data_IF_342934034134
#
_entry.id   IF_342934034134
#
_cell.length_a   1.000
_cell.length_b   1.000
_cell.length_c   1.000
_cell.angle_alpha   90.00
_cell.angle_beta   90.00
_cell.angle_gamma   90.00
#
_symmetry.space_group_name_H-M   'P 1'
#
loop_
_entity.id
_entity.type
_entity.pdbx_description
1 polymer ?
#
# COMPACT_ATOMS: atom_id res chain seq x y z
N UNK A 1 2.20 -2.43 7.34
CA UNK A 1 0.98 -2.30 7.60
C UNK A 1 0.14 -0.80 7.65
N UNK A 2 -1.01 -0.98 7.39
CA UNK A 2 -1.72 0.46 7.70
C UNK A 2 -2.82 0.27 8.37
N UNK A 3 -3.27 1.91 9.04
CA UNK A 3 -4.66 2.10 9.21
C UNK A 3 -5.26 2.38 8.33
N UNK A 4 -6.75 1.91 7.53
CA UNK A 4 -7.44 2.84 6.91
C UNK A 4 -8.61 3.40 7.70
N UNK A 5 -9.06 4.73 7.60
CA UNK A 5 -10.06 5.63 8.87
C UNK A 5 -11.15 6.05 7.93
N UNK A 6 -11.97 5.41 8.09
CA UNK A 6 -14.05 5.95 7.43
C UNK A 6 -14.80 5.91 8.69
N UNK A 7 -15.14 7.22 8.61
CA UNK A 7 -15.96 7.77 9.44
C UNK A 7 -15.48 7.76 11.20
N UNK A 8 -15.72 7.21 12.09
CA UNK A 8 -15.19 6.89 12.83
C UNK A 8 -14.58 5.53 13.31
N UNK A 9 -14.44 4.88 12.16
CA UNK A 9 -14.17 3.42 12.26
C UNK A 9 -12.89 3.44 12.06
N UNK A 10 -11.87 2.42 12.25
CA UNK A 10 -10.67 2.12 12.04
C UNK A 10 -10.32 0.75 11.59
N UNK A 11 -9.59 0.68 10.44
CA UNK A 11 -9.45 -0.97 10.31
C UNK A 11 -7.82 -0.94 9.91
N UNK A 12 -7.40 -2.19 10.68
CA UNK A 12 -5.48 -2.56 9.76
C UNK A 12 -5.46 -3.30 8.98
N UNK A 13 -4.66 -3.09 7.67
CA UNK A 13 -4.44 -3.77 6.67
C UNK A 13 -3.23 -4.13 7.06
N UNK A 14 -2.64 -5.60 7.19
CA UNK A 14 -2.07 -5.93 7.82
C UNK A 14 -1.27 -7.25 6.35
N UNK A 15 -0.27 -7.11 5.82
CA UNK A 15 0.04 -8.13 4.86
C UNK A 15 0.80 -9.65 5.39
N UNK A 16 0.87 -10.37 4.97
CA UNK A 16 1.21 -11.89 5.48
C UNK A 16 2.49 -12.58 4.62
N UNK A 17 3.25 -12.39 4.48
CA UNK A 17 3.72 -12.87 3.68
C UNK A 17 3.91 -14.52 3.33
N UNK A 18 3.81 -15.54 4.75
CA UNK A 18 3.41 -16.81 4.22
C UNK A 18 2.45 -17.27 3.37
N UNK A 19 1.22 -16.34 3.51
CA UNK A 19 -0.01 -16.24 2.15
C UNK A 19 -0.36 -16.04 1.35
N UNK A 20 1.14 -14.79 1.12
CA UNK A 20 1.13 -14.01 -0.12
C UNK A 20 -0.04 -13.02 0.15
N UNK A 21 -1.21 -12.85 0.99
CA UNK A 21 -2.72 -12.21 0.76
C UNK A 21 -2.25 -11.05 2.27
N UNK A 22 -3.59 -10.30 2.12
CA UNK A 22 -3.12 -9.01 3.27
C UNK A 22 -5.00 -9.36 3.83
N UNK A 23 -4.51 -9.28 5.10
CA UNK A 23 -5.98 -8.96 6.43
C UNK A 23 -6.50 -7.46 6.39
N UNK A 24 -7.61 -7.45 6.26
CA UNK A 24 -8.18 -6.18 6.88
C UNK A 24 -8.66 -6.33 7.98
N UNK A 25 -8.27 -5.81 9.28
CA UNK A 25 -8.50 -6.41 10.69
C UNK A 25 -9.19 -5.16 11.07
N UNK A 26 -10.41 -5.76 12.17
CA UNK A 26 -10.94 -4.63 13.43
C UNK A 26 -10.26 -4.23 13.99
N UNK A 27 -10.20 -3.39 14.29
CA UNK A 27 -8.84 -2.53 15.21
C UNK A 27 -9.87 -2.43 16.62
N UNK A 28 -10.82 -2.34 16.87
CA UNK A 28 -11.88 -2.40 17.91
C UNK A 28 -11.60 -4.22 19.05
N UNK A 29 -11.47 -4.90 17.70
CA UNK A 29 -11.76 -6.07 18.87
C UNK A 29 -11.00 -7.39 18.14
N UNK A 30 -9.74 -6.65 17.21
CA UNK A 30 -8.98 -7.91 16.32
C UNK A 30 -9.14 -8.52 15.32
N UNK A 31 -10.91 -8.73 15.20
CA UNK A 31 -11.22 -9.87 14.55
C UNK A 31 -10.73 -9.52 13.04
N UNK A 32 -10.08 -10.41 12.29
CA UNK A 32 -10.34 -10.43 11.00
C UNK A 32 -11.28 -10.42 10.36
N UNK A 33 -11.50 -9.01 9.62
CA UNK A 33 -12.97 -8.76 8.95
C UNK A 33 -12.72 -9.97 7.18
N UNK A 34 -11.87 -9.39 6.51
CA UNK A 34 -11.65 -10.23 5.17
C UNK A 34 -10.15 -10.06 4.77
N UNK A 35 -9.84 -11.10 4.07
CA UNK A 35 -8.26 -11.76 3.56
C UNK A 35 -8.68 -11.55 2.61
N UNK A 36 -7.35 -10.38 1.28
CA UNK A 36 -7.63 -9.60 0.18
C UNK A 36 -6.22 -10.47 -0.34
N UNK A 37 -6.99 -10.93 -1.39
CA UNK A 37 -5.80 -11.32 -2.80
C UNK A 37 -5.74 -10.64 -3.78
N UNK A 38 -4.80 -9.44 -3.42
CA UNK A 38 -4.48 -8.23 -4.46
C UNK A 38 -3.65 -8.79 -5.61
N UNK A 39 -3.79 -8.62 -6.65
CA UNK A 39 -3.05 -8.87 -8.12
C UNK A 39 -1.63 -8.04 -7.56
N UNK A 40 -0.19 -9.16 -8.15
CA UNK A 40 0.78 -8.52 -8.14
C UNK A 40 1.01 -8.41 -6.44
N UNK A 41 1.00 -8.28 -5.66
CA UNK A 41 1.40 -8.58 -4.32
C UNK A 41 2.42 -9.70 -3.75
N UNK A 42 3.65 -9.74 -3.55
CA UNK A 42 4.41 -11.02 -3.33
C UNK A 42 4.95 -10.77 -1.49
N UNK A 43 6.02 -9.64 -1.92
CA UNK A 43 6.64 -9.11 -0.67
C UNK A 43 6.48 -7.47 -0.42
N UNK A 44 5.67 -6.81 0.16
CA UNK A 44 4.99 -6.09 0.66
C UNK A 44 5.61 -5.43 1.80
N UNK A 45 6.11 -4.25 1.21
CA UNK A 45 7.41 -3.71 2.55
C UNK A 45 6.38 -2.67 3.42
N UNK A 46 5.49 -1.69 2.49
CA UNK A 46 4.73 -0.72 3.22
C UNK A 46 3.83 -0.24 2.43
N UNK A 47 2.82 -0.05 3.15
CA UNK A 47 1.34 0.60 2.60
C UNK A 47 0.86 1.81 3.08
N UNK A 48 0.51 2.74 2.37
CA UNK A 48 0.05 3.89 3.01
C UNK A 48 -1.27 3.92 2.13
N UNK A 49 -2.01 5.00 2.98
CA UNK A 49 -3.53 5.33 2.29
C UNK A 49 -3.44 6.72 1.86
N UNK A 50 -3.56 6.82 0.49
CA UNK A 50 -3.65 8.62 0.25
C UNK A 50 -5.01 9.01 -0.22
N UNK A 51 -6.28 8.17 -0.08
CA UNK A 51 -7.47 8.59 1.04
C UNK A 51 -8.41 6.77 1.19
N UNK A 52 -9.39 6.67 1.80
CA UNK A 52 -10.12 6.26 2.72
C UNK A 52 -10.03 4.66 1.55
N UNK A 53 -10.35 5.04 0.27
CA UNK A 53 -10.44 4.18 -1.07
C UNK A 53 -9.52 4.09 -2.05
N UNK A 54 -7.78 4.79 -1.39
CA UNK A 54 -7.00 4.63 -2.13
C UNK A 54 -6.03 3.84 -1.43
N UNK A 55 -4.91 3.10 -1.67
CA UNK A 55 -3.94 2.49 -1.29
C UNK A 55 -2.98 2.65 -2.01
N UNK A 56 -1.72 3.22 -1.82
CA UNK A 56 -0.55 2.37 -2.25
C UNK A 56 0.35 1.51 -1.38
N UNK A 57 1.35 0.85 -2.73
CA UNK A 57 1.65 -0.43 -1.60
C UNK A 57 3.59 -0.56 -2.18
N UNK A 58 4.20 -0.43 -1.47
CA UNK A 58 5.46 -0.57 -1.97
C UNK A 58 6.07 -2.08 -1.46
N UNK A 59 6.98 -2.80 -2.93
CA UNK A 59 6.29 -3.89 -3.10
C UNK A 59 7.64 -4.59 -3.80
N UNK A 60 8.74 -5.37 -2.67
CA UNK A 60 9.97 -5.55 -2.77
C UNK A 60 10.43 -6.59 -4.36
N UNK A 61 9.69 -7.24 -4.34
CA UNK A 61 9.75 -8.34 -5.33
C UNK A 61 9.79 -7.88 -7.09
N UNK A 62 9.07 -7.08 -6.89
CA UNK A 62 8.55 -6.15 -8.25
C UNK A 62 9.48 -5.16 -8.32
N UNK A 63 10.10 -4.70 -7.11
CA UNK A 63 10.53 -3.15 -6.85
C UNK A 63 9.78 -2.06 -7.39
N UNK A 64 8.50 -2.35 -7.00
CA UNK A 64 7.82 -1.15 -7.65
C UNK A 64 6.56 -0.40 -6.06
N UNK A 65 6.16 -0.10 -6.87
CA UNK A 65 4.54 0.18 -6.13
C UNK A 65 3.40 0.55 -6.79
N UNK A 66 2.52 -0.69 -6.25
CA UNK A 66 1.02 -0.04 -6.82
C UNK A 66 0.55 0.40 -5.81
N UNK A 67 -0.61 1.16 -7.24
CA UNK A 67 -1.80 1.56 -6.49
C UNK A 67 -3.33 0.54 -6.78
N UNK A 68 -4.05 0.93 -5.45
CA UNK A 68 -5.16 -0.16 -5.20
C UNK A 68 -6.38 0.86 -4.93
N UNK A 69 -7.42 0.66 -6.00
CA UNK A 69 -8.75 1.46 -5.37
C UNK A 69 -9.52 0.37 -5.13
N UNK A 70 -10.64 0.72 -4.20
CA UNK A 70 -11.77 -0.14 -3.35
C UNK A 70 -12.59 0.32 -4.10
N UNK A 71 -13.04 -0.74 -5.08
CA UNK A 71 -14.41 -0.42 -6.09
C UNK A 71 -15.43 -0.32 -5.79
N UNK A 72 -16.02 -1.74 -5.19
CA UNK A 72 -17.08 -1.65 -4.31
C UNK A 72 -16.43 -2.27 -1.99
N UNK A 73 -17.00 -2.66 -1.16
CA UNK A 73 -17.07 -2.50 -0.25
C UNK A 73 -15.35 -3.79 0.02
N UNK A 74 -14.63 -3.35 0.42
CA UNK A 74 -13.20 -4.83 0.58
C UNK A 74 -13.44 -5.31 -0.22
N UNK A 75 -13.35 -5.03 -1.40
CA UNK A 75 -13.13 -5.47 -2.67
C UNK A 75 -12.42 -4.30 -3.59
N UNK A 76 -10.72 -4.71 -4.30
CA UNK A 76 -9.57 -3.83 -4.44
C UNK A 76 -9.00 -3.84 -5.33
N UNK A 77 -8.79 -3.15 -6.43
CA UNK A 77 -8.26 -3.48 -7.73
C UNK A 77 -7.02 -2.85 -7.82
N UNK A 78 -6.02 -3.32 -8.57
CA UNK A 78 -5.16 -2.95 -8.85
C UNK A 78 -5.48 -1.74 -9.89
N UNK A 79 -4.82 -0.73 -9.95
CA UNK A 79 -5.26 0.76 -10.84
C UNK A 79 -3.86 1.57 -11.33
N UNK A 80 -2.86 0.99 -11.10
CA UNK A 80 -1.87 1.77 -11.33
C UNK A 80 -0.37 0.99 -11.19
N UNK A 81 0.71 0.63 -11.93
CA UNK A 81 2.15 0.32 -11.40
C UNK A 81 2.96 1.66 -11.49
N UNK A 82 4.03 2.13 -10.76
CA UNK A 82 4.30 3.44 -10.32
C UNK A 82 5.35 3.42 -11.59
N UNK A 83 6.35 2.35 -11.66
CA UNK A 83 7.13 1.71 -12.78
C UNK A 83 6.96 2.68 -14.09
N UNK A 84 5.17 2.32 -14.90
CA UNK A 84 5.06 2.41 -15.85
C UNK A 84 4.45 3.75 -16.61
N UNK A 85 4.46 4.66 -15.52
CA UNK A 85 4.09 5.89 -15.79
C UNK A 85 5.08 7.26 -15.99
N UNK A 86 6.32 6.86 -15.14
CA UNK A 86 7.72 7.94 -14.81
C UNK A 86 8.95 7.99 -15.33
N UNK A 87 8.93 6.53 -16.21
CA UNK A 87 10.37 6.15 -16.27
C UNK A 87 11.24 6.18 -14.69
N UNK A 88 10.84 6.14 -13.59
CA UNK A 88 11.36 5.78 -12.70
C UNK A 88 11.53 4.27 -11.87
N UNK A 89 12.65 3.99 -12.36
CA UNK A 89 13.24 2.57 -12.14
C UNK A 89 13.38 2.22 -10.56
N UNK A 90 12.77 1.64 -9.56
CA UNK A 90 12.95 1.56 -8.09
C UNK A 90 14.10 0.26 -8.11
N UNK A 91 14.48 0.47 -7.19
CA UNK A 91 15.53 -0.56 -6.29
C UNK A 91 15.43 -0.78 -4.95
N UNK A 92 14.41 -1.79 -4.20
CA UNK A 92 14.26 -2.16 -3.28
C UNK A 92 13.81 -0.88 -2.31
N UNK A 93 12.15 -0.88 -3.17
CA UNK A 93 11.18 0.11 -2.10
C UNK A 93 10.79 -0.07 -0.77
N UNK A 94 11.64 0.47 0.30
CA UNK A 94 11.20 -0.18 1.70
C UNK A 94 9.93 0.65 2.52
N UNK A 95 9.91 2.20 1.97
CA UNK A 95 9.39 2.34 2.94
C UNK A 95 8.00 4.45 1.93
N UNK A 96 7.10 4.17 2.88
CA UNK A 96 6.29 4.92 2.31
C UNK A 96 5.63 5.86 3.27
N UNK A 97 6.14 7.65 2.97
CA UNK A 97 5.26 8.26 3.66
C UNK A 97 4.36 9.45 2.99
N UNK A 98 3.89 10.15 3.60
CA UNK A 98 2.56 10.78 3.17
C UNK A 98 2.31 12.45 4.13
N UNK A 99 2.35 13.46 3.16
CA UNK A 99 2.52 14.80 3.60
C UNK A 99 0.75 14.96 3.24
N UNK A 100 0.07 15.11 3.67
CA UNK A 100 -1.36 15.22 3.47
C UNK A 100 -1.55 16.42 3.83
N UNK A 101 -0.90 17.48 4.29
CA UNK A 101 -1.25 19.16 3.52
C UNK A 101 -1.23 19.67 2.73
N UNK A 102 0.50 18.83 2.16
CA UNK A 102 1.76 19.44 1.17
C UNK A 102 0.98 18.48 0.23
N UNK A 103 0.05 17.34 0.11
CA UNK A 103 -0.36 16.79 -0.83
C UNK A 103 0.94 15.67 -1.74
N UNK A 104 2.04 15.33 -1.06
CA UNK A 104 3.24 14.84 -1.52
C UNK A 104 3.68 13.61 -0.66
N UNK A 105 4.03 12.71 -1.60
CA UNK A 105 4.23 10.91 -1.18
C UNK A 105 5.79 10.95 -1.66
N UNK A 106 6.43 10.10 -0.39
CA UNK A 106 7.86 10.04 0.04
C UNK A 106 7.93 8.59 -0.20
N UNK A 107 8.77 8.28 -0.96
CA UNK A 107 9.57 6.90 -1.23
C UNK A 107 10.75 6.95 -1.21
N UNK A 108 11.22 5.54 -0.23
CA UNK A 108 12.54 5.41 0.33
C UNK A 108 13.29 4.55 -1.03
N UNK A 109 13.77 4.86 -1.71
CA UNK A 109 13.94 4.06 -3.15
C UNK A 109 15.45 3.76 -2.73
N UNK A 110 15.80 2.55 -1.69
CA UNK A 110 16.84 1.94 -0.73
C UNK A 110 18.55 2.10 -1.67
N UNK A 111 18.07 1.31 -2.85
CA UNK A 111 19.19 1.06 -3.54
C UNK A 111 19.95 1.82 -4.02
N UNK A 112 18.87 2.32 -4.39
CA UNK A 112 19.62 3.67 -5.42
C UNK A 112 19.91 5.27 -4.57
N UNK A 113 19.93 4.97 -3.26
CA UNK A 113 20.60 5.66 -2.39
C UNK A 113 19.39 7.02 -2.55
N UNK A 114 18.29 7.42 -2.51
CA UNK A 114 17.71 8.64 -2.70
C UNK A 114 16.02 8.53 -2.03
N UNK A 115 15.38 9.80 -1.82
CA UNK A 115 14.47 9.51 -1.77
C UNK A 115 13.51 9.81 -3.28
N UNK A 116 12.45 9.48 -3.45
CA UNK A 116 11.54 10.04 -4.63
C UNK A 116 10.38 10.78 -4.22
N UNK A 117 9.76 12.10 -4.62
CA UNK A 117 9.05 12.72 -4.46
C UNK A 117 7.58 12.28 -5.15
N UNK A 118 6.11 12.26 -5.05
CA UNK A 118 5.52 12.57 -6.08
C UNK A 118 4.37 13.58 -5.46
#
# INVERSE_FOLDING_TARGET
MAIRIIGNQKQLFRFIASQGAMDIIDTVNGKVIKELKLEKIKTVTDIVFINPKRMLVAELFHNTCFIYDEMNENEWKLIHTIEDAENIHFSQPLGLAIDRKGGKIFLSDYDNKRIVVF
#
